data_IF_696263500175
#
_entry.id   IF_696263500175
#
_cell.length_a   1.000
_cell.length_b   1.000
_cell.length_c   1.000
_cell.angle_alpha   90.00
_cell.angle_beta   90.00
_cell.angle_gamma   90.00
#
_symmetry.space_group_name_H-M   'P 1'
#
loop_
_entity.id
_entity.type
_entity.pdbx_description
1 polymer ?
#
# COMPACT_ATOMS: atom_id res chain seq x y z
N UNK A 1 -50.72 17.80 38.08
CA UNK A 1 -49.44 18.53 37.42
C UNK A 1 -48.56 17.90 36.99
N UNK A 2 -48.27 17.96 36.20
CA UNK A 2 -47.45 16.84 34.71
C UNK A 2 -45.87 16.24 35.07
N UNK A 3 -45.11 15.69 33.96
CA UNK A 3 -46.12 15.63 32.73
C UNK A 3 -45.65 14.03 32.49
N UNK A 4 -46.23 13.15 31.90
CA UNK A 4 -46.09 11.94 31.12
C UNK A 4 -44.73 12.04 30.03
N UNK A 5 -44.47 10.76 29.99
CA UNK A 5 -43.19 10.79 29.54
C UNK A 5 -43.51 9.51 28.46
N UNK A 6 -43.64 10.20 27.46
CA UNK A 6 -43.81 9.60 25.99
C UNK A 6 -42.70 8.55 25.64
N UNK A 7 -43.46 7.23 24.90
CA UNK A 7 -42.56 6.39 24.39
C UNK A 7 -42.55 7.06 22.81
N UNK A 8 -41.92 6.99 22.20
CA UNK A 8 -41.81 7.25 21.06
C UNK A 8 -41.19 5.61 20.11
N UNK A 9 -42.91 5.34 19.14
CA UNK A 9 -42.65 4.02 18.41
C UNK A 9 -41.44 4.56 17.17
N UNK A 10 -40.56 3.58 17.16
CA UNK A 10 -39.65 3.38 15.71
C UNK A 10 -40.64 2.74 14.33
N UNK A 11 -40.88 4.45 13.63
CA UNK A 11 -41.59 3.56 12.61
C UNK A 11 -40.66 3.47 11.04
N UNK A 12 -40.61 1.94 11.13
CA UNK A 12 -39.99 1.71 9.98
C UNK A 12 -40.09 1.82 8.55
N UNK A 13 -39.78 2.80 8.33
CA UNK A 13 -39.78 2.73 6.11
C UNK A 13 -39.54 2.03 5.75
N UNK A 14 -40.59 1.46 5.19
CA UNK A 14 -39.67 -0.47 3.99
C UNK A 14 -39.94 1.29 2.86
N UNK A 15 -38.40 1.68 2.47
CA UNK A 15 -37.95 1.46 1.01
C UNK A 15 -37.47 0.62 0.15
N UNK A 16 -38.31 1.33 -1.64
CA UNK A 16 -38.01 -0.17 -2.24
C UNK A 16 -36.02 -0.29 -2.97
N UNK A 17 -35.78 -1.58 -2.66
CA UNK A 17 -34.81 -1.99 -3.13
C UNK A 17 -35.04 -2.44 -4.66
N UNK A 18 -33.84 -0.84 -5.09
CA UNK A 18 -33.49 -0.96 -6.37
C UNK A 18 -31.80 -1.20 -6.68
N UNK A 19 -32.08 -2.59 -7.05
CA UNK A 19 -30.09 -2.92 -7.35
C UNK A 19 -30.14 -2.40 -8.91
N UNK A 20 -29.79 -1.18 -8.88
CA UNK A 20 -29.47 -1.21 -10.86
C UNK A 20 -27.85 -1.89 -10.56
N UNK A 21 -28.43 -2.66 -11.82
CA UNK A 21 -27.33 -3.33 -12.35
C UNK A 21 -26.49 -2.05 -13.64
N UNK A 22 -24.97 -1.94 -13.46
CA UNK A 22 -24.57 -0.75 -14.15
C UNK A 22 -24.34 -1.47 -15.34
N UNK A 23 -24.91 -0.58 -16.39
CA UNK A 23 -24.54 -1.31 -17.64
C UNK A 23 -23.48 -0.89 -18.70
N UNK A 24 -22.55 -1.88 -18.63
CA UNK A 24 -21.35 -1.68 -19.19
C UNK A 24 -21.11 -0.90 -20.24
N UNK A 25 -22.37 0.07 -21.01
CA UNK A 25 -22.59 0.14 -22.58
C UNK A 25 -22.87 1.76 -22.57
N UNK A 26 -22.15 2.63 -21.80
CA UNK A 26 -22.92 4.04 -22.48
C UNK A 26 -20.71 4.97 -22.12
N UNK A 27 -19.57 4.76 -22.30
CA UNK A 27 -18.42 5.20 -22.33
C UNK A 27 -18.48 5.92 -23.20
N UNK A 28 -19.30 7.00 -23.49
CA UNK A 28 -19.62 7.62 -25.40
C UNK A 28 -17.82 8.37 -25.41
N UNK A 29 -17.00 7.51 -26.48
CA UNK A 29 -16.30 8.74 -26.96
C UNK A 29 -16.00 10.33 -26.80
N UNK A 30 -15.38 10.57 -25.78
CA UNK A 30 -14.76 12.06 -25.92
C UNK A 30 -13.09 11.67 -26.01
N UNK A 31 -12.31 12.27 -27.33
CA UNK A 31 -11.50 12.40 -27.77
C UNK A 31 -10.16 12.10 -27.18
N UNK A 32 -10.08 11.15 -27.92
CA UNK A 32 -8.00 10.49 -27.53
C UNK A 32 -7.71 11.56 -28.17
N UNK A 33 -6.76 12.57 -27.31
CA UNK A 33 -5.65 13.20 -27.31
C UNK A 33 -4.62 12.29 -27.37
N UNK A 34 -3.75 12.21 -28.16
CA UNK A 34 -2.97 10.98 -28.79
C UNK A 34 -2.03 10.60 -27.60
N UNK A 35 -1.82 9.19 -27.60
CA UNK A 35 -1.22 8.93 -26.72
C UNK A 35 0.39 8.74 -27.63
N UNK A 36 1.11 9.37 -27.62
CA UNK A 36 2.44 9.81 -28.17
C UNK A 36 3.01 8.29 -28.51
N UNK A 37 2.83 7.49 -29.46
CA UNK A 37 3.07 6.64 -29.95
C UNK A 37 4.75 6.78 -29.51
N UNK A 38 5.58 5.66 -28.72
CA UNK A 38 7.48 5.53 -28.37
C UNK A 38 7.86 5.32 -29.92
N UNK A 39 8.61 6.32 -30.48
CA UNK A 39 8.97 6.84 -31.64
C UNK A 39 9.58 5.31 -31.10
N UNK A 40 10.52 4.32 -32.31
CA UNK A 40 11.19 2.96 -31.96
C UNK A 40 12.60 3.48 -32.41
N UNK A 41 13.06 3.97 -31.11
CA UNK A 41 14.58 3.99 -30.50
C UNK A 41 14.55 2.44 -29.56
N UNK A 42 15.01 1.88 -29.28
CA UNK A 42 14.65 0.70 -28.47
C UNK A 42 15.68 1.12 -27.25
N UNK A 43 15.09 1.78 -26.33
CA UNK A 43 15.63 2.20 -24.99
C UNK A 43 16.21 0.92 -24.28
N UNK A 44 17.04 0.17 -23.96
CA UNK A 44 17.55 -0.71 -23.24
C UNK A 44 16.16 -1.52 -22.29
N UNK A 45 15.75 -2.37 -22.75
CA UNK A 45 14.58 -3.15 -21.73
C UNK A 45 15.10 -3.27 -20.52
N UNK A 46 14.69 -2.32 -19.68
CA UNK A 46 15.55 -3.20 -18.21
C UNK A 46 14.86 -4.68 -18.04
N UNK A 47 16.40 -5.61 -16.98
CA UNK A 47 16.03 -6.41 -16.93
C UNK A 47 15.11 -6.45 -15.51
N UNK A 48 13.95 -6.32 -15.25
CA UNK A 48 12.90 -6.13 -14.36
C UNK A 48 13.13 -7.48 -13.22
N UNK A 49 13.93 -9.08 -13.65
CA UNK A 49 13.85 -9.97 -12.93
C UNK A 49 15.53 -9.72 -12.19
N UNK A 50 16.64 -9.01 -12.60
CA UNK A 50 18.13 -8.83 -12.33
C UNK A 50 17.47 -7.74 -11.52
N UNK A 51 16.93 -6.92 -11.72
CA UNK A 51 17.15 -5.45 -10.79
C UNK A 51 16.16 -6.05 -9.50
N UNK A 52 15.04 -7.27 -9.62
CA UNK A 52 14.37 -7.33 -8.55
C UNK A 52 15.51 -8.12 -7.23
N UNK A 53 16.43 -9.00 -8.24
CA UNK A 53 17.56 -9.85 -7.63
C UNK A 53 18.59 -8.75 -6.90
N UNK A 54 18.53 -7.69 -7.34
CA UNK A 54 19.52 -6.77 -6.74
C UNK A 54 18.83 -5.77 -5.51
N UNK A 55 17.80 -5.51 -5.46
CA UNK A 55 17.12 -4.92 -4.43
C UNK A 55 16.92 -6.13 -3.08
N UNK A 56 16.58 -7.51 -4.02
CA UNK A 56 16.48 -8.33 -2.38
C UNK A 56 17.57 -8.86 -2.00
N UNK A 57 18.78 -8.34 -2.85
CA UNK A 57 19.98 -8.85 -2.15
C UNK A 57 20.67 -7.51 -1.32
N UNK A 58 19.88 -6.49 -0.88
CA UNK A 58 19.74 -5.72 -0.16
C UNK A 58 19.04 -5.77 0.81
N UNK A 59 19.58 -6.52 2.61
CA UNK A 59 18.51 -6.70 3.68
C UNK A 59 18.20 -5.63 4.20
N UNK A 60 16.51 -5.86 4.26
CA UNK A 60 15.62 -4.49 4.55
C UNK A 60 14.71 -5.10 5.58
N UNK A 61 14.98 -6.00 6.81
CA UNK A 61 14.15 -6.42 7.65
C UNK A 61 13.31 -5.02 8.28
N UNK A 62 12.14 -5.35 8.47
CA UNK A 62 11.93 -4.02 9.54
C UNK A 62 12.40 -3.70 10.71
N UNK A 63 12.23 -2.03 10.40
CA UNK A 63 13.26 -0.61 11.36
C UNK A 63 14.73 -0.96 10.97
N UNK A 64 15.49 -1.83 9.69
CA UNK A 64 16.72 -1.92 9.97
C UNK A 64 16.41 -1.64 8.19
N UNK A 65 15.43 -0.55 7.19
CA UNK A 65 15.29 -0.45 5.76
C UNK A 65 16.64 0.94 5.46
N UNK A 66 17.22 1.33 6.17
CA UNK A 66 18.16 2.63 6.18
C UNK A 66 18.86 2.74 4.72
N UNK A 67 19.63 1.60 4.72
CA UNK A 67 20.68 0.98 3.59
C UNK A 67 19.79 0.97 2.09
N UNK A 68 18.61 0.51 2.31
CA UNK A 68 17.59 0.14 0.92
C UNK A 68 17.73 1.48 0.47
N UNK A 69 16.77 2.32 1.26
CA UNK A 69 16.14 3.48 1.50
C UNK A 69 17.43 4.94 1.25
N UNK A 70 18.31 4.11 1.60
CA UNK A 70 19.82 5.38 1.00
C UNK A 70 20.04 5.19 -0.39
N UNK A 71 19.88 3.78 -0.96
CA UNK A 71 20.49 3.45 -2.03
C UNK A 71 19.24 4.20 -3.45
N UNK A 72 18.06 4.02 -2.46
CA UNK A 72 16.93 4.44 -3.84
C UNK A 72 16.75 5.96 -3.86
N UNK A 73 17.02 6.67 -2.49
CA UNK A 73 17.16 8.09 -2.19
C UNK A 73 18.47 8.16 -3.31
N UNK A 74 19.61 8.38 -3.44
CA UNK A 74 20.70 8.32 -4.30
C UNK A 74 20.80 7.93 -5.62
N UNK A 75 19.86 7.35 -5.98
CA UNK A 75 19.51 7.27 -7.73
C UNK A 75 18.36 7.94 -7.45
N UNK A 76 17.21 7.95 -7.04
CA UNK A 76 15.83 8.90 -7.32
C UNK A 76 16.32 10.65 -7.16
N UNK A 77 17.33 10.98 -6.42
CA UNK A 77 17.87 12.34 -6.09
C UNK A 77 18.91 12.72 -7.61
N UNK A 78 19.11 11.74 -8.17
CA UNK A 78 19.97 11.46 -9.35
C UNK A 78 19.14 12.12 -10.65
N UNK A 79 17.95 12.33 -10.01
CA UNK A 79 16.80 12.04 -11.54
C UNK A 79 16.08 13.59 -11.44
N UNK A 80 16.45 14.28 -12.51
CA UNK A 80 15.72 16.10 -12.29
C UNK A 80 14.72 16.07 -12.75
N UNK A 81 14.27 15.16 -13.27
CA UNK A 81 11.94 15.76 -13.40
C UNK A 81 11.61 14.78 -12.19
N UNK A 82 12.36 14.98 -10.75
CA UNK A 82 11.84 14.16 -9.96
C UNK A 82 11.85 14.93 -8.42
N UNK A 83 11.28 15.50 -7.83
CA UNK A 83 11.46 16.19 -6.31
C UNK A 83 11.38 15.16 -5.48
N UNK A 84 12.78 14.76 -4.55
CA UNK A 84 12.61 13.30 -3.63
C UNK A 84 12.64 14.68 -2.20
N UNK A 85 12.31 13.96 -1.51
CA UNK A 85 11.28 14.17 -0.34
C UNK A 85 11.87 13.13 0.89
N UNK A 86 12.68 12.59 2.13
CA UNK A 86 12.92 11.57 2.72
C UNK A 86 12.16 12.37 3.89
N UNK A 87 11.64 11.27 5.00
CA UNK A 87 11.35 11.52 6.39
C UNK A 87 11.15 9.98 7.00
N UNK A 88 12.24 9.85 7.96
CA UNK A 88 12.75 9.29 8.48
C UNK A 88 13.34 8.30 7.53
N UNK A 89 12.80 6.91 7.20
CA UNK A 89 13.11 5.64 6.58
C UNK A 89 11.95 5.62 5.49
N UNK A 90 11.09 6.48 5.08
CA UNK A 90 10.52 7.11 4.74
C UNK A 90 10.79 7.67 2.91
N UNK A 91 10.95 7.37 1.81
CA UNK A 91 11.38 8.24 -0.05
C UNK A 91 10.15 8.19 -0.17
N UNK A 92 10.09 9.98 -0.52
CA UNK A 92 8.67 9.72 -1.46
C UNK A 92 9.08 10.96 -2.74
N UNK A 93 9.34 10.09 -3.73
CA UNK A 93 9.82 10.74 -5.28
C UNK A 93 8.32 11.52 -6.43
N UNK A 94 8.80 12.56 -6.46
CA UNK A 94 7.01 13.56 -7.06
C UNK A 94 8.06 14.17 -8.45
N UNK A 95 6.80 14.05 -9.82
CA UNK A 95 6.85 14.74 -10.69
C UNK A 95 6.29 16.21 -10.79
N UNK A 96 6.74 16.92 -10.85
CA UNK A 96 6.94 18.46 -10.90
C UNK A 96 6.15 19.13 -11.78
N UNK A 97 5.45 18.58 -12.80
CA UNK A 97 4.45 19.01 -14.21
C UNK A 97 3.77 19.56 -13.51
N UNK A 98 2.49 19.73 -14.94
CA UNK A 98 1.52 20.57 -14.73
C UNK A 98 0.12 19.70 -14.95
N UNK A 99 0.28 18.81 -14.93
CA UNK A 99 -0.99 17.43 -15.17
C UNK A 99 -1.78 17.95 -13.92
N UNK A 100 -3.10 17.83 -14.01
CA UNK A 100 -4.05 17.83 -13.36
C UNK A 100 -4.54 16.70 -12.11
N UNK A 101 -3.69 15.40 -13.00
CA UNK A 101 -4.31 14.31 -12.11
C UNK A 101 -3.34 13.48 -11.61
N UNK A 102 -3.10 13.48 -10.13
CA UNK A 102 -1.75 12.48 -9.83
C UNK A 102 -2.34 11.08 -9.53
N UNK A 103 -1.52 10.60 -9.98
CA UNK A 103 -1.68 8.93 -9.66
C UNK A 103 0.12 8.55 -7.99
N UNK A 104 -0.69 7.96 -6.69
CA UNK A 104 0.62 7.35 -5.90
C UNK A 104 1.24 6.28 -6.33
N UNK A 105 2.19 5.78 -6.53
CA UNK A 105 2.28 4.05 -6.65
C UNK A 105 2.93 4.08 -5.17
N UNK A 106 2.90 3.16 -4.65
CA UNK A 106 3.11 3.16 -2.72
C UNK A 106 3.95 1.49 -2.95
N UNK A 107 4.58 1.73 -2.23
CA UNK A 107 5.37 0.27 -1.52
C UNK A 107 6.07 0.56 -0.33
N UNK A 108 6.34 -0.91 0.19
CA UNK A 108 6.56 -1.01 1.44
C UNK A 108 8.25 -1.54 1.01
N UNK A 109 9.38 -0.45 1.99
CA UNK A 109 10.88 -1.15 1.44
C UNK A 109 11.34 -2.44 2.36
N UNK A 110 10.74 -2.90 4.01
CA UNK A 110 11.00 -3.31 4.95
C UNK A 110 10.63 -5.02 4.61
N UNK A 111 10.80 -6.10 4.97
CA UNK A 111 10.64 -7.47 4.76
C UNK A 111 10.86 -8.06 6.40
N UNK A 112 9.58 -9.31 6.38
CA UNK A 112 9.72 -9.86 7.68
C UNK A 112 11.52 -10.64 8.31
N UNK A 113 11.53 -10.79 8.96
CA UNK A 113 12.88 -11.62 9.48
C UNK A 113 13.15 -12.50 8.56
N UNK A 114 14.61 -12.34 8.23
CA UNK A 114 14.86 -14.14 7.14
C UNK A 114 14.92 -15.01 7.96
N UNK A 115 14.69 -16.14 7.29
CA UNK A 115 14.57 -17.62 7.26
C UNK A 115 15.18 -18.70 6.27
N UNK A 116 16.69 -18.37 6.02
CA UNK A 116 17.22 -19.26 5.13
C UNK A 116 17.06 -18.42 3.80
N UNK A 117 16.53 -17.70 3.44
CA UNK A 117 16.07 -17.23 2.62
C UNK A 117 16.30 -15.49 2.12
N UNK A 118 17.07 -15.16 2.40
CA UNK A 118 17.86 -13.74 2.38
C UNK A 118 18.49 -13.59 1.06
N UNK A 119 19.50 -14.59 0.45
CA UNK A 119 20.26 -14.83 -0.63
C UNK A 119 19.01 -15.05 -2.00
N UNK A 120 19.54 -13.87 -2.88
CA UNK A 120 18.47 -13.91 -3.90
C UNK A 120 19.12 -15.17 -5.04
N UNK A 121 18.46 -15.86 -5.44
CA UNK A 121 18.50 -17.11 -6.83
C UNK A 121 17.90 -16.99 -7.87
N UNK A 122 18.46 -16.51 -8.92
CA UNK A 122 17.09 -16.89 -10.64
C UNK A 122 17.85 -18.14 -10.44
N UNK A 123 16.58 -19.12 -10.76
CA UNK A 123 16.47 -20.65 -11.97
C UNK A 123 15.37 -20.31 -12.37
N UNK A 124 16.12 -20.04 -14.04
CA UNK A 124 15.58 -19.47 -15.36
C UNK A 124 14.60 -18.43 -15.47
N UNK A 125 13.41 -18.56 -14.74
CA UNK A 125 12.62 -17.59 -14.76
C UNK A 125 11.79 -17.26 -13.65
N UNK A 126 12.38 -18.03 -12.39
CA UNK A 126 11.91 -17.66 -11.52
C UNK A 126 13.01 -16.80 -9.91
N UNK A 127 12.78 -16.01 -9.54
CA UNK A 127 13.68 -15.55 -8.56
C UNK A 127 13.28 -15.67 -7.36
N UNK A 128 14.25 -16.20 -6.48
CA UNK A 128 14.03 -17.17 -5.25
C UNK A 128 14.71 -15.73 -4.21
N UNK A 129 14.27 -15.87 -3.33
CA UNK A 129 14.86 -14.62 -2.14
C UNK A 129 13.52 -13.69 -1.35
N UNK A 130 14.15 -13.65 -0.01
CA UNK A 130 13.23 -12.84 0.76
C UNK A 130 13.06 -11.54 0.02
N UNK A 131 11.57 -11.19 0.39
CA UNK A 131 11.21 -9.93 -0.58
C UNK A 131 11.11 -9.91 -2.29
N UNK A 132 11.17 -10.95 -2.64
CA UNK A 132 10.90 -11.40 -4.58
C UNK A 132 9.57 -10.67 -4.49
N UNK A 133 9.10 -11.59 -3.74
CA UNK A 133 7.30 -11.29 -4.01
C UNK A 133 6.72 -10.15 -3.32
N UNK A 134 7.23 -9.89 -1.89
CA UNK A 134 6.80 -9.36 -0.63
C UNK A 134 7.79 -8.17 0.03
N UNK A 135 8.17 -6.93 -0.79
CA UNK A 135 7.30 -6.53 -2.09
C UNK A 135 8.26 -6.02 -3.52
N UNK A 136 9.22 -6.50 -2.99
CA UNK A 136 10.29 -5.43 -3.87
C UNK A 136 10.45 -5.79 -5.59
N UNK A 137 9.97 -6.91 -5.64
CA UNK A 137 9.47 -6.48 -7.44
C UNK A 137 8.46 -5.66 -7.57
N UNK A 138 7.19 -5.26 -6.70
CA UNK A 138 6.85 -3.80 -6.57
C UNK A 138 7.58 -2.87 -6.72
N UNK A 139 8.13 -2.88 -5.71
CA UNK A 139 9.43 -1.88 -6.02
C UNK A 139 10.39 -1.59 -6.93
N UNK A 140 10.98 -3.10 -7.73
CA UNK A 140 11.79 -2.89 -8.92
C UNK A 140 10.82 -2.21 -9.73
N UNK A 141 9.68 -2.26 -10.14
CA UNK A 141 8.60 -1.74 -11.20
C UNK A 141 8.65 -0.69 -10.97
N UNK A 142 8.57 0.29 -9.68
CA UNK A 142 8.37 1.51 -9.44
C UNK A 142 9.69 2.83 -9.60
N UNK A 143 10.70 1.87 -9.70
CA UNK A 143 11.78 2.00 -9.61
C UNK A 143 11.90 2.39 -11.31
N UNK A 144 11.97 1.36 -11.47
CA UNK A 144 12.44 1.14 -13.66
C UNK A 144 11.26 2.56 -14.12
N UNK A 145 10.02 2.64 -13.13
CA UNK A 145 8.76 3.88 -13.83
C UNK A 145 8.88 4.83 -13.85
N UNK A 146 10.18 5.22 -12.68
CA UNK A 146 10.72 6.60 -12.19
C UNK A 146 11.84 7.22 -12.94
N UNK A 147 12.80 6.09 -13.47
CA UNK A 147 14.21 6.10 -14.25
C UNK A 147 13.70 6.06 -15.65
N UNK A 148 12.63 5.55 -16.28
CA UNK A 148 12.36 5.52 -17.77
C UNK A 148 11.12 6.35 -18.17
N UNK A 149 10.07 6.82 -17.44
CA UNK A 149 9.05 7.68 -18.00
C UNK A 149 9.10 9.05 -17.28
N UNK A 150 9.66 9.97 -17.61
CA UNK A 150 10.33 11.11 -17.32
C UNK A 150 9.36 12.02 -17.84
N UNK A 151 8.76 12.02 -19.00
CA UNK A 151 7.14 12.92 -18.75
C UNK A 151 5.90 12.16 -19.17
N UNK A 152 5.29 11.53 -17.59
CA UNK A 152 4.34 11.14 -17.66
C UNK A 152 3.23 11.80 -18.46
N UNK A 153 2.10 11.01 -18.89
CA UNK A 153 0.78 11.77 -19.05
C UNK A 153 -0.21 12.65 -17.72
N UNK A 154 -0.14 11.86 -16.48
CA UNK A 154 -0.40 12.38 -15.17
C UNK A 154 0.57 12.63 -14.29
N UNK A 155 0.56 13.32 -13.84
CA UNK A 155 1.83 13.37 -12.15
C UNK A 155 1.88 12.07 -11.38
N UNK A 156 3.12 11.76 -11.49
CA UNK A 156 3.29 10.55 -10.23
C UNK A 156 4.24 10.96 -9.21
N UNK A 157 3.35 10.31 -8.13
CA UNK A 157 4.20 10.59 -6.70
C UNK A 157 4.36 8.73 -6.32
N UNK A 158 6.11 8.31 -5.95
CA UNK A 158 6.47 7.43 -5.74
C UNK A 158 6.61 7.67 -4.46
N UNK A 159 6.03 6.30 -3.61
CA UNK A 159 6.17 6.34 -1.72
C UNK A 159 6.89 4.57 -1.59
N UNK A 160 8.25 5.44 -1.21
CA UNK A 160 8.69 3.98 -0.90
C UNK A 160 8.70 3.80 0.78
N UNK A 161 7.94 3.26 1.55
CA UNK A 161 7.82 3.53 2.85
C UNK A 161 8.03 2.63 3.57
N UNK A 162 8.41 2.47 5.20
CA UNK A 162 9.41 1.23 6.17
C UNK A 162 7.94 1.05 7.39
N UNK A 163 8.55 -0.03 7.59
CA UNK A 163 7.78 -0.54 8.58
C UNK A 163 6.13 -1.10 8.48
N UNK A 164 5.96 -1.71 7.38
CA UNK A 164 4.95 -2.22 7.22
C UNK A 164 4.28 -3.58 8.09
N UNK A 165 5.45 -4.42 7.77
CA UNK A 165 5.01 -5.66 8.27
C UNK A 165 5.27 -6.07 9.99
N UNK A 166 5.10 -4.72 10.76
CA UNK A 166 5.55 -4.55 12.05
C UNK A 166 4.26 -4.51 12.49
N UNK A 167 4.30 -3.34 14.08
CA UNK A 167 3.09 -2.76 14.81
C UNK A 167 3.00 -1.76 14.47
N UNK A 168 1.52 -0.95 14.14
CA UNK A 168 1.21 0.10 13.30
C UNK A 168 1.68 1.45 13.93
N UNK A 169 2.26 1.67 14.80
CA UNK A 169 2.85 2.98 15.38
C UNK A 169 4.34 2.62 14.27
N UNK A 170 4.38 2.07 14.31
CA UNK A 170 6.16 1.89 12.89
C UNK A 170 5.62 1.82 11.62
N UNK A 171 4.37 1.93 11.15
CA UNK A 171 3.54 1.99 10.34
C UNK A 171 4.14 3.63 9.49
N UNK A 172 5.35 3.69 8.20
CA UNK A 172 5.89 4.82 7.83
C UNK A 172 4.76 5.43 6.99
N UNK A 173 3.41 5.02 6.03
CA UNK A 173 2.99 5.85 5.68
C UNK A 173 1.87 6.13 6.70
N UNK A 174 1.39 5.87 8.05
CA UNK A 174 0.70 6.54 9.20
C UNK A 174 1.43 7.64 9.49
N UNK A 175 3.30 7.37 9.04
CA UNK A 175 3.92 8.65 9.77
C UNK A 175 4.04 9.93 8.71
N UNK A 176 4.09 8.98 7.06
CA UNK A 176 3.55 10.00 6.47
C UNK A 176 2.59 11.22 6.56
N UNK A 177 1.71 10.14 6.69
CA UNK A 177 -0.16 10.77 6.61
C UNK A 177 -0.56 12.04 8.01
N UNK A 178 0.28 11.67 8.94
CA UNK A 178 0.76 12.41 10.01
C UNK A 178 1.35 13.66 10.21
N UNK A 179 2.53 13.80 9.23
CA UNK A 179 4.11 14.52 9.70
C UNK A 179 4.06 15.37 8.67
N UNK A 180 3.35 14.63 7.21
CA UNK A 180 3.75 15.13 5.62
C UNK A 180 2.47 14.77 4.76
N UNK A 181 1.27 15.19 4.88
CA UNK A 181 -0.10 14.63 4.27
C UNK A 181 -0.09 15.46 2.81
N UNK A 182 0.87 16.24 2.63
CA UNK A 182 1.19 17.32 1.53
C UNK A 182 1.70 16.42 0.59
N UNK A 183 2.74 15.25 0.99
CA UNK A 183 3.25 13.94 0.03
C UNK A 183 2.53 13.63 -0.53
N UNK A 184 1.37 12.80 -0.28
CA UNK A 184 0.19 11.46 -0.47
C UNK A 184 -0.86 12.26 -0.68
N UNK A 185 -1.00 13.72 -1.16
CA UNK A 185 -2.15 14.04 -2.08
C UNK A 185 -2.43 13.45 -3.05
N UNK A 186 -2.83 12.54 -3.63
CA UNK A 186 -3.27 12.27 -5.39
C UNK A 186 -4.56 12.17 -5.43
N UNK A 187 -5.11 11.28 -6.37
CA UNK A 187 -6.32 11.25 -6.92
C UNK A 187 -6.62 9.54 -6.74
N UNK A 188 -5.42 8.91 -6.98
CA UNK A 188 -5.72 7.15 -6.97
C UNK A 188 -4.36 6.92 -6.63
N UNK A 189 -4.31 5.72 -5.55
CA UNK A 189 -3.27 4.90 -5.53
C UNK A 189 -3.08 4.02 -5.74
N UNK A 190 -2.02 2.67 -6.03
CA UNK A 190 -1.90 1.68 -6.53
C UNK A 190 -0.84 1.55 -5.78
N UNK A 191 -1.01 0.17 -4.84
CA UNK A 191 0.31 0.00 -3.82
C UNK A 191 0.75 -1.42 -5.01
N UNK A 192 1.74 -1.93 -4.92
CA UNK A 192 2.52 -2.37 -5.47
C UNK A 192 2.61 -4.28 -4.75
N UNK A 193 1.56 -4.48 -4.00
CA UNK A 193 1.31 -5.59 -3.20
C UNK A 193 1.27 -6.62 -4.10
N UNK A 194 1.75 -8.14 -3.34
CA UNK A 194 1.90 -9.04 -4.45
C UNK A 194 0.24 -9.78 -4.80
N UNK A 195 -0.33 -9.39 -6.40
CA UNK A 195 -1.54 -9.26 -6.42
C UNK A 195 -1.65 -10.49 -7.72
N UNK A 196 -0.47 -11.28 -8.38
CA UNK A 196 -0.60 -11.76 -9.40
C UNK A 196 -1.21 -11.12 -10.82
N UNK A 197 -0.48 -9.58 -10.59
CA UNK A 197 -0.80 -8.71 -11.40
C UNK A 197 -2.55 -8.57 -11.79
N UNK A 198 -3.57 -8.76 -10.95
CA UNK A 198 -4.85 -8.26 -10.99
C UNK A 198 -4.79 -7.82 -10.26
N UNK A 199 -6.06 -6.85 -9.96
CA UNK A 199 -6.14 -5.35 -9.63
C UNK A 199 -7.70 -5.73 -8.22
N UNK A 200 -7.04 -6.20 -7.28
CA UNK A 200 -7.26 -6.09 -5.96
C UNK A 200 -8.34 -4.48 -5.38
N UNK A 201 -9.19 -4.19 -5.90
CA UNK A 201 -9.91 -2.71 -5.93
C UNK A 201 -10.34 -2.44 -3.92
N UNK A 202 -9.09 -1.55 -3.55
CA UNK A 202 -9.74 -1.67 -2.12
C UNK A 202 -9.37 -2.62 -0.95
N UNK A 203 -10.08 -2.10 0.25
CA UNK A 203 -9.30 -3.52 1.30
C UNK A 203 -10.45 -3.56 2.27
N UNK A 204 -11.24 -5.04 2.60
CA UNK A 204 -11.98 -4.66 4.18
C UNK A 204 -11.50 -3.85 5.29
N UNK A 205 -12.11 -3.31 6.17
CA UNK A 205 -11.42 -2.97 7.44
C UNK A 205 -11.64 -4.22 7.94
N UNK A 206 -10.48 -4.44 9.31
CA UNK A 206 -10.19 -5.29 10.06
C UNK A 206 -10.68 -4.44 11.50
N UNK A 207 -11.27 -4.91 12.41
CA UNK A 207 -11.25 -5.09 13.67
C UNK A 207 -10.81 -5.79 14.74
N UNK A 208 -9.85 -6.02 15.78
CA UNK A 208 -10.24 -6.66 16.56
C UNK A 208 -10.42 -6.19 18.02
N UNK A 209 -11.28 -6.94 18.70
CA UNK A 209 -11.48 -7.17 20.09
C UNK A 209 -11.00 -8.20 21.31
N UNK A 210 -10.85 -7.40 22.39
CA UNK A 210 -10.25 -7.55 23.33
C UNK A 210 -11.46 -8.02 24.22
N UNK A 211 -11.84 -9.59 24.38
CA UNK A 211 -13.07 -9.42 25.54
C UNK A 211 -13.00 -10.21 26.74
N UNK A 212 -12.73 -9.45 28.29
CA UNK A 212 -12.61 -10.19 29.54
C UNK A 212 -13.79 -10.26 30.25
N UNK A 213 -13.93 -11.46 30.40
CA UNK A 213 -15.42 -12.15 31.01
C UNK A 213 -14.60 -12.49 32.40
N UNK A 214 -15.47 -11.75 33.28
CA UNK A 214 -15.30 -11.80 34.90
C UNK A 214 -16.02 -12.73 35.69
N UNK A 215 -15.59 -13.99 35.76
CA UNK A 215 -16.29 -14.48 36.75
C UNK A 215 -16.08 -14.57 38.58
N UNK A 216 -16.30 -15.27 38.93
CA UNK A 216 -16.48 -15.52 40.82
C UNK A 216 -15.71 -17.10 40.88
N UNK A 217 -14.37 -17.39 41.76
CA UNK A 217 -14.01 -18.78 42.08
C UNK A 217 -14.85 -19.58 43.25
N UNK A 218 -14.92 -20.86 42.42
CA UNK A 218 -15.44 -21.40 43.47
C UNK A 218 -15.07 -23.13 43.23
N UNK A 219 -15.52 -24.11 44.36
CA UNK A 219 -15.00 -25.30 44.17
C UNK A 219 -16.37 -25.83 43.14
N UNK A 220 -15.87 -26.70 41.67
CA UNK A 220 -16.61 -27.22 40.94
C UNK A 220 -17.77 -28.17 41.30
N UNK A 221 -17.77 -28.84 42.40
CA UNK A 221 -18.93 -29.14 43.37
C UNK A 221 -20.02 -28.24 43.70
N UNK A 222 -19.73 -27.47 43.99
CA UNK A 222 -20.44 -26.06 44.53
C UNK A 222 -20.61 -24.49 43.51
N UNK A 223 -21.04 -25.18 41.96
CA UNK A 223 -21.11 -23.64 41.47
C UNK A 223 -21.98 -22.60 41.55
N UNK A 224 -22.95 -22.78 42.40
CA UNK A 224 -23.82 -21.44 42.62
C UNK A 224 -23.55 -20.83 44.03
N UNK A 225 -21.60 -20.63 44.58
CA UNK A 225 -21.05 -20.46 45.31
C UNK A 225 -20.06 -19.32 44.24
N UNK A 226 -20.04 -19.70 43.12
CA UNK A 226 -19.36 -18.47 42.25
C UNK A 226 -20.30 -17.57 41.20
N UNK A 227 -19.67 -17.50 39.84
CA UNK A 227 -19.86 -16.87 38.75
C UNK A 227 -19.08 -17.67 37.77
N UNK A 228 -19.61 -18.30 36.51
CA UNK A 228 -18.71 -19.06 35.40
C UNK A 228 -18.28 -17.47 34.77
N UNK A 229 -17.08 -17.28 34.36
CA UNK A 229 -16.76 -16.19 33.60
C UNK A 229 -16.46 -17.07 31.96
N UNK A 230 -17.07 -18.40 31.62
CA UNK A 230 -17.52 -19.09 30.37
C UNK A 230 -18.77 -18.99 30.43
#
# INVERSE_FOLDING_TARGET
>A
MGPAARRAAATRSDGPDRGAAVDAASIGDRGARGVRRRTDGADPVTDLLALTAELVAVPSESLQEALLVDQLEAELGALDHLEVTRVGDNLVARTTGSATTRVLLVGHTDTVPANGNAEPRIDGDVLWGLGSTDMKAGLAVMLDLARTVTDPAVEVTYVFYAGEEVAAVHNGLDHLFRDRPDLLAGDVALLGEPTDAVIEAGCQGTMRLEVTLGGARAHTARPWMGRNAV
#
